data_IF_939299622114
#
_entry.id   IF_939299622114
#
_cell.length_a   1.000
_cell.length_b   1.000
_cell.length_c   1.000
_cell.angle_alpha   90.00
_cell.angle_beta   90.00
_cell.angle_gamma   90.00
#
_symmetry.space_group_name_H-M   'P 1'
#
loop_
_entity.id
_entity.type
_entity.pdbx_description
1 polymer ?
#
# COMPACT_ATOMS: atom_id res chain seq x y z
N UNK A 1 29.78 -8.28 2.12
CA UNK A 1 29.28 -9.52 1.68
C UNK A 1 30.56 -10.89 1.67
N UNK A 2 30.64 -11.86 2.63
CA UNK A 2 30.72 -12.64 2.56
C UNK A 2 30.16 -14.46 1.88
N UNK A 3 29.51 -13.98 0.56
CA UNK A 3 29.57 -15.35 -0.01
C UNK A 3 30.18 -16.06 -1.02
N UNK A 4 31.28 -15.38 -1.12
CA UNK A 4 32.59 -16.42 -1.65
C UNK A 4 33.30 -17.22 -0.45
N UNK A 5 33.06 -16.44 0.99
CA UNK A 5 33.69 -17.12 2.02
C UNK A 5 32.80 -18.48 2.39
N UNK A 6 31.30 -18.18 2.18
CA UNK A 6 30.67 -19.16 2.88
C UNK A 6 30.38 -20.34 1.72
N UNK A 7 30.21 -19.64 0.71
CA UNK A 7 30.53 -20.62 -0.99
C UNK A 7 31.85 -22.22 -0.79
N UNK A 8 32.80 -21.49 -0.22
CA UNK A 8 33.87 -22.27 0.38
C UNK A 8 33.86 -23.05 1.12
N UNK A 9 33.39 -22.50 2.49
CA UNK A 9 33.22 -23.03 3.67
C UNK A 9 32.50 -24.59 3.82
N UNK A 10 31.61 -24.12 3.09
CA UNK A 10 30.21 -25.17 2.08
C UNK A 10 30.64 -26.05 1.24
N UNK A 11 31.82 -26.10 0.70
CA UNK A 11 32.92 -26.89 -0.16
C UNK A 11 31.79 -27.09 -1.54
N UNK A 12 31.32 -26.06 -1.85
CA UNK A 12 30.73 -25.89 -3.29
C UNK A 12 31.46 -25.40 -4.75
N UNK A 13 31.62 -25.70 -5.53
CA UNK A 13 32.22 -25.01 -6.60
C UNK A 13 31.73 -24.09 -7.45
N UNK A 14 32.16 -22.90 -8.22
CA UNK A 14 30.83 -22.34 -8.85
C UNK A 14 30.17 -22.48 -10.15
N UNK A 15 30.59 -24.08 -10.40
CA UNK A 15 29.85 -24.96 -11.49
C UNK A 15 28.40 -25.58 -10.58
N UNK A 16 28.54 -26.03 -9.78
CA UNK A 16 27.29 -26.23 -8.72
C UNK A 16 26.52 -25.64 -8.45
N UNK A 17 26.97 -24.51 -8.08
CA UNK A 17 25.94 -23.23 -7.46
C UNK A 17 25.33 -22.51 -8.36
N UNK A 18 25.98 -22.29 -9.36
CA UNK A 18 25.53 -21.63 -10.73
C UNK A 18 23.94 -22.96 -11.29
N UNK A 19 24.05 -23.77 -11.20
CA UNK A 19 23.45 -25.16 -11.67
C UNK A 19 22.01 -25.20 -11.16
N UNK A 20 22.30 -25.01 -9.59
CA UNK A 20 21.27 -24.74 -8.93
C UNK A 20 20.45 -23.33 -9.10
N UNK A 21 21.36 -22.26 -9.15
CA UNK A 21 20.37 -21.21 -9.11
C UNK A 21 20.41 -20.75 -10.51
N UNK A 22 19.96 -21.85 -11.93
CA UNK A 22 19.66 -21.74 -12.85
C UNK A 22 18.48 -22.39 -12.90
N UNK A 23 18.00 -22.75 -11.49
CA UNK A 23 16.74 -23.69 -11.43
C UNK A 23 15.80 -22.68 -11.08
N UNK A 24 15.77 -21.61 -10.70
CA UNK A 24 15.21 -20.32 -10.42
C UNK A 24 15.23 -19.33 -11.61
N UNK A 25 16.47 -18.75 -11.73
CA UNK A 25 16.83 -18.24 -12.45
C UNK A 25 17.51 -18.16 -13.66
N UNK A 26 17.49 -18.75 -14.62
CA UNK A 26 18.24 -19.26 -16.19
C UNK A 26 19.25 -18.37 -16.69
N UNK A 27 18.74 -16.98 -16.28
CA UNK A 27 19.88 -16.34 -17.01
C UNK A 27 21.38 -16.51 -15.94
N UNK A 28 21.17 -17.04 -14.70
CA UNK A 28 22.61 -16.93 -13.83
C UNK A 28 23.73 -17.75 -14.96
N UNK A 29 24.65 -17.22 -14.86
CA UNK A 29 26.45 -17.57 -14.97
C UNK A 29 26.80 -17.53 -14.17
N UNK A 30 28.58 -18.39 -14.29
CA UNK A 30 29.73 -17.89 -13.60
C UNK A 30 30.02 -16.41 -13.27
N UNK A 31 29.63 -15.41 -14.44
CA UNK A 31 30.43 -14.23 -14.35
C UNK A 31 29.26 -13.44 -13.23
N UNK A 32 27.84 -13.84 -13.37
CA UNK A 32 27.00 -13.02 -12.75
C UNK A 32 27.25 -13.51 -11.30
N UNK A 33 27.58 -14.61 -10.67
CA UNK A 33 27.97 -15.31 -9.69
C UNK A 33 28.54 -15.17 -9.19
N UNK A 34 29.98 -14.43 -9.58
CA UNK A 34 31.01 -13.79 -9.31
C UNK A 34 30.87 -12.40 -8.67
N UNK A 35 29.81 -11.41 -9.82
CA UNK A 35 29.64 -10.26 -9.24
C UNK A 35 29.06 -10.13 -8.65
N UNK A 36 28.10 -10.92 -8.19
CA UNK A 36 27.59 -11.11 -6.63
C UNK A 36 28.09 -11.63 -5.51
N UNK A 37 29.26 -12.69 -5.91
CA UNK A 37 29.97 -12.55 -4.40
C UNK A 37 31.17 -11.61 -4.36
N UNK A 38 31.60 -10.75 -5.37
CA UNK A 38 32.34 -9.45 -4.80
C UNK A 38 31.65 -8.03 -4.55
N UNK A 39 30.33 -8.35 -4.25
CA UNK A 39 29.64 -7.39 -3.74
C UNK A 39 29.04 -6.27 -5.28
N UNK A 40 29.39 -6.76 -6.41
CA UNK A 40 29.58 -5.93 -7.58
C UNK A 40 27.62 -5.90 -8.17
N UNK A 41 26.99 -6.35 -8.16
CA UNK A 41 25.42 -7.16 -7.76
C UNK A 41 25.07 -7.93 -6.97
N UNK A 42 23.67 -7.31 -6.73
CA UNK A 42 22.98 -8.09 -5.17
C UNK A 42 22.12 -9.05 -5.53
N UNK A 43 22.20 -10.40 -4.97
CA UNK A 43 21.04 -11.26 -5.70
C UNK A 43 19.52 -10.87 -5.26
N UNK A 44 18.49 -11.24 -6.12
CA UNK A 44 17.24 -11.37 -6.04
C UNK A 44 16.85 -12.16 -4.53
N UNK A 45 15.61 -11.85 -3.95
CA UNK A 45 15.68 -12.10 -2.59
C UNK A 45 15.21 -13.75 -2.48
N UNK A 46 14.84 -14.31 -3.96
CA UNK A 46 14.87 -16.16 -4.65
C UNK A 46 16.17 -16.68 -4.44
N UNK A 47 16.80 -15.67 -5.42
CA UNK A 47 18.34 -16.62 -5.31
C UNK A 47 18.99 -15.89 -3.84
N UNK A 48 18.68 -15.09 -3.53
CA UNK A 48 19.43 -15.31 -2.11
C UNK A 48 19.25 -16.46 -0.95
N UNK A 49 17.63 -16.67 -0.73
CA UNK A 49 17.46 -17.62 -0.32
C UNK A 49 18.11 -19.26 -0.55
N UNK A 50 18.11 -19.35 -1.73
CA UNK A 50 18.35 -20.43 -2.45
C UNK A 50 20.37 -20.53 -2.54
N UNK A 51 20.96 -19.59 -1.88
CA UNK A 51 21.73 -19.53 -1.31
C UNK A 51 22.05 -19.93 -0.04
N UNK A 52 21.40 -19.54 0.60
CA UNK A 52 21.63 -19.58 2.30
C UNK A 52 21.32 -21.25 2.38
N UNK A 53 20.14 -21.69 1.67
CA UNK A 53 19.94 -22.85 1.74
C UNK A 53 20.91 -24.24 1.41
N UNK A 54 21.64 -23.72 -0.37
CA UNK A 54 22.69 -24.43 -0.51
C UNK A 54 23.85 -24.80 0.69
N UNK A 55 24.30 -23.15 1.13
CA UNK A 55 25.42 -22.58 1.83
C UNK A 55 25.42 -23.19 3.42
N UNK A 56 23.76 -23.63 3.67
CA UNK A 56 23.99 -24.09 5.26
C UNK A 56 24.05 -23.04 6.26
N UNK A 57 23.47 -21.95 5.48
CA UNK A 57 23.85 -20.54 6.34
C UNK A 57 22.62 -19.71 6.38
N UNK A 58 22.96 -18.82 7.76
CA UNK A 58 21.92 -18.06 7.77
C UNK A 58 21.94 -16.68 7.02
N UNK A 59 20.67 -15.86 6.93
CA UNK A 59 21.07 -14.65 5.63
C UNK A 59 21.99 -13.51 6.46
N UNK A 60 22.05 -13.36 7.94
CA UNK A 60 22.74 -12.58 8.81
C UNK A 60 24.35 -12.60 8.70
N UNK A 61 24.72 -13.94 8.44
CA UNK A 61 25.92 -14.93 7.97
C UNK A 61 26.53 -13.96 6.83
N UNK A 62 25.55 -14.03 5.34
CA UNK A 62 26.42 -13.69 4.34
C UNK A 62 26.18 -12.65 3.78
N UNK A 63 26.13 -11.45 4.97
CA UNK A 63 25.95 -9.92 4.97
C UNK A 63 26.70 -9.39 5.87
N UNK A 64 27.53 -8.37 5.68
CA UNK A 64 27.83 -7.31 7.05
C UNK A 64 26.56 -6.52 6.96
N UNK A 65 26.30 -6.74 8.46
CA UNK A 65 25.46 -5.63 8.71
C UNK A 65 25.44 -3.85 7.82
N UNK A 66 26.58 -3.68 7.88
CA UNK A 66 26.55 -2.68 6.95
C UNK A 66 26.01 -2.25 5.43
N UNK A 67 26.35 -3.43 5.26
CA UNK A 67 25.69 -3.65 3.36
C UNK A 67 24.60 -3.78 3.46
N UNK A 68 23.50 -3.95 4.52
CA UNK A 68 22.01 -3.90 4.44
C UNK A 68 21.47 -2.64 5.21
N UNK A 69 22.61 -1.75 5.77
CA UNK A 69 22.00 -0.53 6.28
C UNK A 69 21.89 0.51 5.28
N UNK A 70 21.06 1.03 4.65
CA UNK A 70 21.13 1.74 3.58
C UNK A 70 20.82 3.14 4.12
N UNK A 71 21.45 3.48 5.35
CA UNK A 71 21.82 4.85 6.36
C UNK A 71 19.96 5.35 5.92
N UNK A 72 19.17 4.56 6.21
CA UNK A 72 17.35 5.23 5.36
C UNK A 72 17.17 5.17 7.19
N UNK A 73 17.07 6.40 7.67
CA UNK A 73 16.22 6.97 9.31
C UNK A 73 15.18 7.01 8.35
N UNK A 74 13.57 5.47 8.74
CA UNK A 74 12.50 6.36 8.75
C UNK A 74 12.12 7.34 9.41
N UNK A 75 12.02 8.48 8.45
CA UNK A 75 11.53 9.62 9.06
C UNK A 75 10.12 9.77 9.53
N UNK A 76 10.12 9.28 11.01
CA UNK A 76 8.71 9.56 11.38
C UNK A 76 7.71 10.57 11.52
N UNK A 77 7.13 10.56 10.32
CA UNK A 77 6.27 11.68 9.91
C UNK A 77 5.32 11.85 11.45
N UNK A 78 5.91 13.18 12.09
CA UNK A 78 4.76 13.63 12.98
C UNK A 78 3.63 14.65 12.50
N UNK A 79 3.38 14.17 11.18
CA UNK A 79 2.07 14.47 11.32
C UNK A 79 0.82 13.45 11.78
N UNK A 80 0.95 13.89 13.07
CA UNK A 80 -0.87 13.23 13.03
C UNK A 80 -1.33 13.36 11.48
N UNK A 81 -2.43 12.32 11.67
CA UNK A 81 -3.15 11.97 10.53
C UNK A 81 -4.67 13.07 10.32
N UNK A 82 -4.21 14.40 10.47
CA UNK A 82 -5.21 15.31 10.64
C UNK A 82 -6.34 15.04 9.49
N UNK A 83 -6.36 14.64 8.50
CA UNK A 83 -7.70 14.18 7.42
C UNK A 83 -8.39 13.14 7.47
N UNK A 84 -8.13 12.16 8.45
CA UNK A 84 -9.14 11.60 9.02
C UNK A 84 -10.15 11.87 9.82
N UNK A 85 -11.08 12.16 8.65
CA UNK A 85 -12.69 12.29 8.97
C UNK A 85 -12.94 10.25 9.02
N UNK A 86 -13.63 9.79 10.11
CA UNK A 86 -13.77 8.76 10.58
C UNK A 86 -14.28 7.68 9.09
N UNK A 87 -15.21 7.90 8.32
CA UNK A 87 -16.02 7.63 7.47
C UNK A 87 -15.67 8.09 6.42
N UNK A 88 -15.52 7.07 4.93
CA UNK A 88 -15.85 7.20 3.32
C UNK A 88 -16.77 7.12 2.98
N UNK A 89 -17.32 7.88 2.06
CA UNK A 89 -18.45 7.91 1.37
C UNK A 89 -18.08 7.62 -0.15
N UNK A 90 -18.43 6.02 -0.84
CA UNK A 90 -17.76 6.16 -1.66
C UNK A 90 -19.38 5.43 -2.87
N UNK A 91 -19.48 6.05 -3.70
CA UNK A 91 -21.05 5.58 -5.01
C UNK A 91 -20.66 5.77 -6.09
N UNK A 92 -21.29 4.55 -7.05
CA UNK A 92 -21.13 4.87 -8.41
C UNK A 92 -22.15 5.60 -8.68
N UNK A 93 -21.60 6.43 -9.71
CA UNK A 93 -22.70 7.80 -10.38
C UNK A 93 -22.70 7.40 -11.99
N UNK A 94 -23.65 7.54 -12.66
CA UNK A 94 -23.81 7.69 -14.20
C UNK A 94 -22.54 8.60 -15.03
N UNK A 95 -22.48 8.62 -16.05
CA UNK A 95 -21.58 9.62 -16.65
C UNK A 95 -22.25 11.28 -16.33
N UNK A 96 -23.72 11.24 -16.98
CA UNK A 96 -24.38 12.32 -16.52
C UNK A 96 -24.23 13.14 -15.31
N UNK A 97 -24.12 12.46 -14.77
CA UNK A 97 -24.03 12.83 -12.73
C UNK A 97 -22.69 13.42 -12.78
N UNK A 98 -22.15 12.41 -13.23
CA UNK A 98 -20.43 13.12 -12.71
C UNK A 98 -20.28 13.99 -13.49
N UNK A 99 -20.46 14.50 -14.98
CA UNK A 99 -20.09 15.65 -15.43
C UNK A 99 -20.47 16.94 -14.54
N UNK A 100 -21.57 17.05 -13.67
CA UNK A 100 -22.32 17.80 -12.76
C UNK A 100 -21.78 18.22 -11.49
N UNK A 101 -20.48 17.37 -11.47
CA UNK A 101 -19.94 17.18 -10.07
C UNK A 101 -18.29 17.75 -9.86
N UNK A 102 -18.62 18.80 -11.16
CA UNK A 102 -17.21 19.35 -11.56
C UNK A 102 -16.88 20.67 -10.54
N UNK A 103 -15.68 21.11 -10.28
CA UNK A 103 -15.16 22.11 -8.92
C UNK A 103 -15.78 23.25 -9.60
N UNK A 104 -15.82 23.41 -10.62
CA UNK A 104 -16.55 24.72 -11.31
C UNK A 104 -17.58 24.87 -11.57
N UNK A 105 -18.48 24.16 -11.80
CA UNK A 105 -20.07 24.51 -11.52
C UNK A 105 -20.42 24.32 -9.96
N UNK A 106 -19.53 23.37 -8.92
CA UNK A 106 -19.95 23.52 -7.57
C UNK A 106 -19.54 24.86 -7.18
N UNK A 107 -18.31 25.76 -7.64
CA UNK A 107 -17.78 26.89 -6.95
C UNK A 107 -18.94 28.28 -7.35
N UNK A 108 -19.71 27.68 -8.78
CA UNK A 108 -20.64 28.65 -9.24
C UNK A 108 -21.74 28.84 -8.50
N UNK A 109 -21.67 27.77 -8.10
CA UNK A 109 -23.06 27.46 -6.84
C UNK A 109 -23.02 27.88 -4.98
N UNK A 110 -21.85 28.11 -5.20
CA UNK A 110 -21.02 28.77 -3.87
C UNK A 110 -20.86 27.34 -3.02
N UNK A 111 -20.56 26.30 -3.38
CA UNK A 111 -19.66 25.66 -3.00
C UNK A 111 -18.47 25.35 -3.00
N UNK A 112 -17.89 24.97 -2.05
CA UNK A 112 -16.10 25.38 -1.51
C UNK A 112 -15.46 24.06 -2.31
N UNK A 113 -16.47 22.72 -2.28
CA UNK A 113 -15.83 21.41 -3.06
C UNK A 113 -16.72 20.47 -2.81
N UNK A 114 -16.56 19.33 -3.32
CA UNK A 114 -17.65 18.49 -3.02
C UNK A 114 -18.00 17.83 -1.96
N UNK A 115 -17.43 17.59 -1.00
CA UNK A 115 -17.41 17.65 0.23
C UNK A 115 -18.30 18.39 0.78
N UNK A 116 -18.67 19.63 1.00
CA UNK A 116 -19.39 20.82 1.40
C UNK A 116 -20.58 20.40 0.50
N UNK A 117 -21.22 20.92 -0.42
CA UNK A 117 -22.01 20.34 -1.07
C UNK A 117 -22.82 19.31 -0.72
N UNK A 118 -21.74 18.12 -0.50
CA UNK A 118 -22.93 16.86 0.19
C UNK A 118 -22.94 17.02 1.23
N UNK A 119 -22.64 17.85 2.34
CA UNK A 119 -23.19 18.57 3.69
C UNK A 119 -24.30 19.40 3.84
N UNK A 120 -24.36 20.14 2.73
CA UNK A 120 -25.62 20.81 2.65
C UNK A 120 -26.80 20.37 2.10
N UNK A 121 -26.66 19.16 1.23
CA UNK A 121 -27.66 18.05 1.02
C UNK A 121 -27.81 17.11 1.94
N UNK A 122 -27.38 16.61 2.45
CA UNK A 122 -27.68 15.84 3.65
C UNK A 122 -28.37 16.40 5.16
N UNK A 123 -28.38 17.63 5.46
CA UNK A 123 -28.80 18.62 6.09
C UNK A 123 -30.10 19.44 5.53
N UNK A 124 -30.52 19.21 3.93
CA UNK A 124 -31.76 19.73 3.61
C UNK A 124 -32.18 17.87 3.74
N UNK A 125 -31.91 16.79 3.19
CA UNK A 125 -32.57 15.48 3.88
C UNK A 125 -32.79 15.35 5.21
N UNK A 126 -31.96 15.47 6.14
CA UNK A 126 -32.52 15.57 7.73
C UNK A 126 -33.80 16.60 7.80
N UNK A 127 -33.63 17.47 7.48
CA UNK A 127 -34.87 18.54 7.54
C UNK A 127 -35.79 18.08 6.92
N UNK A 128 -35.69 17.78 5.70
CA UNK A 128 -37.13 16.75 5.22
C UNK A 128 -37.67 15.48 5.75
N UNK A 129 -36.69 14.92 6.49
CA UNK A 129 -37.08 13.68 7.12
C UNK A 129 -38.34 14.23 8.26
N UNK A 130 -37.19 15.21 9.56
CA UNK A 130 -37.79 15.61 10.18
C UNK A 130 -39.03 16.18 10.40
N UNK A 131 -39.23 17.14 9.62
CA UNK A 131 -40.66 17.88 8.70
C UNK A 131 -41.86 16.44 8.74
N UNK A 132 -41.46 15.62 7.82
CA UNK A 132 -42.14 14.32 7.58
C UNK A 132 -42.90 13.35 8.94
N UNK A 133 -42.17 13.29 9.70
CA UNK A 133 -41.71 12.62 10.87
C UNK A 133 -42.61 13.86 12.09
N UNK A 134 -42.70 14.55 11.77
CA UNK A 134 -43.64 15.21 12.89
C UNK A 134 -45.26 15.46 12.25
N UNK A 135 -45.32 15.46 11.19
CA UNK A 135 -46.26 15.70 10.51
C UNK A 135 -46.92 14.19 10.75
N UNK A 136 -46.60 12.93 10.23
CA UNK A 136 -47.18 11.76 10.75
C UNK A 136 -47.35 11.96 12.24
N UNK A 137 -46.61 12.03 13.22
CA UNK A 137 -46.87 12.34 14.79
C UNK A 137 -47.89 12.91 14.88
N UNK A 138 -48.62 14.27 14.27
CA UNK A 138 -49.24 15.21 14.48
C UNK A 138 -50.54 14.79 13.96
N UNK A 139 -50.60 13.58 13.21
CA UNK A 139 -51.84 12.65 12.05
C UNK A 139 -52.20 11.88 13.19
N UNK A 140 -51.78 10.98 13.79
CA UNK A 140 -51.75 10.17 14.81
C UNK A 140 -52.22 10.78 15.97
N UNK A 141 -51.38 12.03 16.68
CA UNK A 141 -51.95 12.41 18.25
C UNK A 141 -53.51 12.70 17.79
N UNK A 142 -53.90 13.57 16.92
CA UNK A 142 -55.36 13.38 16.15
C UNK A 142 -55.82 12.11 15.96
N UNK A 143 -55.66 11.14 15.85
CA UNK A 143 -56.52 10.10 15.74
C UNK A 143 -57.11 9.51 16.38
N UNK A 144 -55.86 9.55 17.94
CA UNK A 144 -55.75 9.40 19.29
C UNK A 144 -56.77 10.02 20.06
N UNK A 145 -57.09 11.37 19.91
CA UNK A 145 -57.57 12.59 20.38
C UNK A 145 -59.14 12.90 19.82
N UNK A 146 -59.34 12.21 18.67
CA UNK A 146 -61.01 11.86 18.44
C UNK A 146 -61.75 10.64 18.50
#
# INVERSE_FOLDING_TARGET
MKLKEARLEAGFVNTSVVAELKKIEPRIDKALLSRMETGVVRPTPAEFRAMCDLYGTEPDKLFDPEDVDYGLQARRSHKLDGHKLRRKLTVRLTDEKARWLQPEVLSALGYVNKQHWLYVQIDRLKASYLRKAKKEQKEKNYEVSA
#
